data_IF_520996097225
#
_entry.id   IF_520996097225
#
_cell.length_a   1.000
_cell.length_b   1.000
_cell.length_c   1.000
_cell.angle_alpha   90.00
_cell.angle_beta   90.00
_cell.angle_gamma   90.00
#
_symmetry.space_group_name_H-M   'P 1'
#
loop_
_entity.id
_entity.type
_entity.pdbx_description
1 polymer ?
#
# COMPACT_ATOMS: atom_id res chain seq x y z
N UNK A 1 -61.25 -40.23 12.18
CA UNK A 1 -60.22 -39.38 13.33
C UNK A 1 -59.15 -39.61 13.55
N UNK A 2 -58.16 -39.22 13.09
CA UNK A 2 -56.98 -38.52 13.47
C UNK A 2 -56.31 -38.31 12.46
N UNK A 3 -56.02 -37.01 12.29
CA UNK A 3 -54.88 -36.48 11.71
C UNK A 3 -53.60 -37.01 11.77
N UNK A 4 -53.21 -36.62 10.61
CA UNK A 4 -51.27 -37.21 10.59
C UNK A 4 -50.61 -36.11 9.65
N UNK A 5 -50.27 -34.89 10.76
CA UNK A 5 -49.35 -33.66 9.68
C UNK A 5 -48.41 -34.20 9.42
N UNK A 6 -47.87 -34.47 8.23
CA UNK A 6 -46.51 -35.09 7.49
C UNK A 6 -45.74 -33.79 7.05
N UNK A 7 -44.99 -33.78 7.59
CA UNK A 7 -44.08 -32.66 7.89
C UNK A 7 -43.15 -33.07 6.35
N UNK A 8 -42.86 -31.81 5.39
CA UNK A 8 -42.70 -31.69 3.79
C UNK A 8 -41.27 -31.65 4.60
N UNK A 9 -40.32 -32.89 4.46
CA UNK A 9 -38.59 -32.35 4.18
C UNK A 9 -38.37 -32.05 2.81
N UNK A 10 -37.79 -30.62 2.47
CA UNK A 10 -37.86 -31.03 1.01
C UNK A 10 -36.17 -30.81 1.20
N UNK A 11 -35.49 -31.69 0.73
CA UNK A 11 -33.78 -32.64 0.17
C UNK A 11 -33.05 -31.16 -0.44
N UNK A 12 -32.82 -29.93 0.12
CA UNK A 12 -31.59 -29.74 -0.74
C UNK A 12 -30.30 -30.22 -1.54
N UNK A 13 -30.43 -30.75 -2.17
CA UNK A 13 -29.20 -30.95 -2.34
C UNK A 13 -28.39 -29.76 -3.58
N UNK A 14 -27.47 -28.96 -3.11
CA UNK A 14 -26.34 -28.57 -3.68
C UNK A 14 -25.15 -28.84 -4.37
N UNK A 15 -25.11 -28.80 -5.87
CA UNK A 15 -24.56 -29.00 -6.71
C UNK A 15 -24.12 -28.10 -7.69
N UNK A 16 -22.70 -27.08 -7.28
CA UNK A 16 -22.24 -26.58 -8.22
C UNK A 16 -23.43 -25.13 -8.85
N UNK A 17 -23.49 -25.13 -7.62
CA UNK A 17 -24.89 -22.80 -7.97
C UNK A 17 -26.40 -23.52 -8.46
N UNK A 18 -26.94 -24.69 -8.73
CA UNK A 18 -27.75 -24.68 -9.39
C UNK A 18 -28.63 -25.55 -7.74
N UNK A 19 -30.02 -24.99 -7.88
CA UNK A 19 -31.27 -25.36 -6.84
C UNK A 19 -31.73 -26.37 -7.76
N UNK A 20 -31.95 -27.38 -7.46
CA UNK A 20 -33.01 -28.28 -8.39
C UNK A 20 -33.74 -28.77 -7.22
N UNK A 21 -35.03 -28.40 -7.37
CA UNK A 21 -36.32 -29.10 -6.91
C UNK A 21 -36.97 -30.20 -7.72
N UNK A 22 -37.50 -31.49 -6.65
CA UNK A 22 -38.04 -32.55 -6.80
C UNK A 22 -39.17 -32.21 -6.38
N UNK A 23 -40.15 -32.65 -7.47
CA UNK A 23 -41.75 -32.49 -7.16
C UNK A 23 -41.39 -34.55 -5.92
N UNK A 24 -42.77 -34.30 -5.22
CA UNK A 24 -43.22 -35.51 -4.36
C UNK A 24 -43.19 -36.66 -5.22
N UNK A 25 -42.69 -36.96 -6.53
CA UNK A 25 -43.63 -38.00 -7.28
C UNK A 25 -41.74 -38.12 -8.43
N UNK A 26 -40.63 -37.09 -7.47
CA UNK A 26 -39.32 -37.66 -8.15
C UNK A 26 -39.20 -37.28 -9.54
N UNK A 27 -40.29 -36.25 -10.36
CA UNK A 27 -40.00 -35.72 -11.60
C UNK A 27 -39.12 -34.43 -11.14
N UNK A 28 -38.32 -34.09 -12.17
CA UNK A 28 -37.67 -32.90 -12.59
C UNK A 28 -38.68 -32.06 -12.69
N UNK A 29 -39.14 -30.83 -11.52
CA UNK A 29 -39.86 -29.60 -11.72
C UNK A 29 -38.64 -29.11 -12.75
N UNK A 30 -39.02 -27.73 -13.12
CA UNK A 30 -38.38 -26.84 -14.57
C UNK A 30 -37.02 -26.40 -13.44
N UNK A 31 -36.14 -26.88 -13.46
CA UNK A 31 -34.61 -26.05 -12.98
C UNK A 31 -34.89 -24.45 -13.75
N UNK A 32 -35.47 -23.47 -12.41
CA UNK A 32 -35.56 -22.11 -12.35
C UNK A 32 -34.13 -22.21 -12.31
N UNK A 33 -33.71 -21.85 -13.38
CA UNK A 33 -32.28 -20.89 -13.19
C UNK A 33 -32.10 -19.95 -12.41
N UNK A 34 -32.22 -19.71 -11.08
CA UNK A 34 -31.75 -18.77 -9.87
C UNK A 34 -30.15 -18.76 -10.42
N UNK A 35 -29.65 -18.36 -11.86
CA UNK A 35 -28.45 -18.22 -11.92
C UNK A 35 -28.32 -17.08 -11.21
N UNK A 36 -27.85 -16.82 -10.29
CA UNK A 36 -27.51 -15.25 -9.42
C UNK A 36 -27.29 -14.49 -10.93
N UNK A 37 -27.46 -13.72 -11.55
CA UNK A 37 -26.62 -12.94 -12.31
C UNK A 37 -25.22 -13.10 -12.06
N UNK A 38 -24.48 -13.87 -13.20
CA UNK A 38 -22.94 -13.64 -13.23
C UNK A 38 -22.71 -12.20 -13.24
N UNK A 39 -22.95 -11.40 -12.41
CA UNK A 39 -22.58 -9.75 -12.93
C UNK A 39 -21.38 -10.09 -13.20
N UNK A 40 -21.09 -9.82 -14.05
CA UNK A 40 -20.28 -10.26 -15.21
C UNK A 40 -19.01 -8.95 -14.27
N UNK A 41 -18.15 -9.47 -13.42
CA UNK A 41 -17.17 -8.98 -12.53
C UNK A 41 -16.17 -8.57 -13.59
N UNK A 42 -16.69 -7.62 -14.47
CA UNK A 42 -15.56 -6.74 -15.08
C UNK A 42 -16.19 -6.31 -16.48
N UNK A 43 -18.22 -6.20 -16.20
CA UNK A 43 -18.74 -4.98 -17.27
C UNK A 43 -17.14 -3.63 -17.45
N UNK A 44 -17.41 -3.72 -18.80
CA UNK A 44 -16.28 -2.62 -19.50
C UNK A 44 -16.49 -1.50 -18.84
N UNK A 45 -15.71 -1.34 -17.35
CA UNK A 45 -15.87 0.15 -16.95
C UNK A 45 -15.05 1.09 -17.98
N UNK A 46 -15.73 2.35 -18.21
CA UNK A 46 -14.66 3.48 -18.59
C UNK A 46 -13.74 3.29 -18.17
N UNK A 47 -12.59 3.52 -18.64
CA UNK A 47 -11.08 3.66 -18.32
C UNK A 47 -11.39 4.97 -17.37
N UNK A 48 -12.15 6.12 -17.75
CA UNK A 48 -11.74 6.82 -17.03
C UNK A 48 -12.75 6.75 -15.84
N UNK A 49 -13.74 6.02 -15.71
CA UNK A 49 -14.72 5.68 -14.57
C UNK A 49 -13.33 4.85 -13.45
N UNK A 50 -12.44 4.12 -13.66
CA UNK A 50 -11.52 3.44 -13.05
C UNK A 50 -11.17 3.70 -11.79
N UNK A 51 -11.01 4.91 -11.15
CA UNK A 51 -10.30 5.04 -9.64
C UNK A 51 -11.96 5.26 -9.05
N UNK A 52 -13.26 5.38 -9.26
CA UNK A 52 -14.71 5.56 -9.08
C UNK A 52 -14.56 3.80 -8.61
N UNK A 53 -14.14 3.49 -9.50
CA UNK A 53 -15.22 1.58 -9.57
C UNK A 53 -13.56 0.80 -8.77
N UNK A 54 -12.55 1.05 -8.55
CA UNK A 54 -11.32 0.78 -7.67
C UNK A 54 -11.58 0.88 -6.20
N UNK A 55 -12.06 2.43 -6.42
CA UNK A 55 -12.85 2.90 -4.28
C UNK A 55 -14.37 1.79 -4.17
N UNK A 56 -15.00 1.99 -5.17
CA UNK A 56 -16.16 0.95 -4.88
C UNK A 56 -15.61 -0.64 -4.60
N UNK A 57 -14.98 -1.08 -5.59
CA UNK A 57 -14.73 -2.53 -4.97
C UNK A 57 -14.08 -3.19 -3.76
N UNK A 58 -13.14 -1.69 -3.47
CA UNK A 58 -12.33 -1.73 -1.93
C UNK A 58 -13.30 -1.73 -0.92
N UNK A 59 -14.06 -0.70 -0.63
CA UNK A 59 -15.47 -0.64 -0.35
C UNK A 59 -16.26 -2.44 0.29
N UNK A 60 -16.28 -2.23 -1.26
CA UNK A 60 -17.30 -3.82 -1.20
C UNK A 60 -16.63 -5.26 -0.67
N UNK A 61 -14.99 -5.05 -0.71
CA UNK A 61 -14.03 -6.29 -0.85
C UNK A 61 -13.41 -5.87 1.16
N UNK A 62 -13.64 -4.93 1.66
CA UNK A 62 -13.12 -4.41 2.46
C UNK A 62 -12.59 -5.37 3.74
N UNK A 63 -13.65 -6.59 4.34
CA UNK A 63 -13.46 -7.46 4.83
C UNK A 63 -12.59 -8.59 4.14
N UNK A 64 -11.96 -8.79 3.04
CA UNK A 64 -11.37 -9.60 2.21
C UNK A 64 -9.81 -9.26 2.57
N UNK A 65 -9.89 -7.10 1.60
CA UNK A 65 -8.65 -6.75 1.79
C UNK A 65 -8.08 -7.02 3.65
N UNK A 66 -9.10 -6.41 4.73
CA UNK A 66 -8.30 -6.23 5.93
C UNK A 66 -7.73 -7.85 6.25
N UNK A 67 -8.37 -9.01 6.07
CA UNK A 67 -8.33 -10.17 6.34
C UNK A 67 -7.04 -10.79 5.55
N UNK A 68 -6.63 -9.94 4.12
CA UNK A 68 -5.64 -10.45 3.27
C UNK A 68 -4.05 -9.52 3.69
N UNK A 69 -4.61 -8.59 4.45
CA UNK A 69 -3.36 -7.37 4.95
C UNK A 69 -2.95 -8.21 6.29
N UNK A 70 -4.00 -8.30 7.12
CA UNK A 70 -3.76 -9.50 8.46
C UNK A 70 -2.66 -10.45 8.22
N UNK A 71 -3.05 -10.92 6.98
CA UNK A 71 -2.21 -12.26 6.75
C UNK A 71 -0.85 -12.38 6.31
N UNK A 72 -0.84 -11.57 5.28
CA UNK A 72 0.28 -10.77 5.01
C UNK A 72 1.31 -10.47 5.80
N UNK A 73 0.48 -9.30 6.75
CA UNK A 73 1.80 -8.63 8.02
C UNK A 73 2.74 -10.07 8.80
N UNK A 74 0.89 -10.76 9.70
CA UNK A 74 1.50 -12.06 9.67
C UNK A 74 2.27 -12.94 9.60
N UNK A 75 2.29 -13.24 8.28
CA UNK A 75 3.30 -14.24 7.44
C UNK A 75 4.32 -13.58 7.19
N UNK A 76 5.20 -12.60 7.41
CA UNK A 76 6.47 -12.02 7.31
C UNK A 76 6.78 -11.89 8.57
N UNK A 77 6.47 -12.10 9.59
CA UNK A 77 7.17 -12.29 11.38
C UNK A 77 7.16 -13.83 11.61
N UNK A 78 6.21 -14.85 11.12
CA UNK A 78 5.90 -15.70 12.05
C UNK A 78 7.02 -16.69 12.25
N UNK A 79 8.03 -16.59 11.82
CA UNK A 79 9.07 -17.76 12.17
C UNK A 79 10.29 -17.12 12.57
N UNK A 80 9.84 -15.63 12.67
CA UNK A 80 11.11 -14.91 12.80
C UNK A 80 11.59 -14.60 14.69
N UNK A 81 12.47 -15.32 15.26
CA UNK A 81 12.75 -15.17 16.77
C UNK A 81 12.80 -13.86 17.43
N UNK A 82 12.78 -12.29 16.50
CA UNK A 82 12.35 -11.02 17.17
C UNK A 82 10.88 -10.63 16.77
N UNK A 83 10.83 -11.17 15.92
CA UNK A 83 8.74 -11.17 15.23
C UNK A 83 8.90 -9.92 14.72
N UNK A 84 8.19 -9.07 15.41
CA UNK A 84 7.69 -7.58 15.48
C UNK A 84 8.59 -6.71 15.44
N UNK A 85 9.74 -7.21 16.41
CA UNK A 85 10.42 -6.17 16.72
C UNK A 85 11.83 -5.63 15.18
N UNK A 86 11.68 -6.41 14.75
CA UNK A 86 12.24 -6.50 13.12
C UNK A 86 11.79 -4.93 12.03
N UNK A 87 10.63 -5.03 12.88
CA UNK A 87 9.89 -3.23 12.36
C UNK A 87 10.64 -2.22 12.41
N UNK A 88 11.44 -1.93 13.59
CA UNK A 88 11.92 -0.96 14.79
C UNK A 88 13.30 -1.15 13.91
N UNK A 89 13.67 -2.32 14.60
CA UNK A 89 15.79 -2.63 14.74
C UNK A 89 15.59 -2.39 13.16
N UNK A 90 14.71 -2.67 12.03
CA UNK A 90 15.85 -2.27 10.83
C UNK A 90 16.14 -1.31 10.52
N UNK A 91 14.77 0.03 10.83
CA UNK A 91 15.24 1.30 10.27
C UNK A 91 16.19 1.95 11.41
N UNK A 92 16.05 1.45 12.29
CA UNK A 92 17.36 2.37 13.58
C UNK A 92 18.74 1.68 13.37
N UNK A 93 19.23 0.65 12.98
CA UNK A 93 20.07 0.12 12.16
C UNK A 93 20.74 1.09 10.92
N UNK A 94 19.56 0.88 9.77
CA UNK A 94 19.83 1.66 8.92
C UNK A 94 20.46 3.38 8.83
N UNK A 95 19.61 4.03 10.02
CA UNK A 95 19.92 5.10 10.41
C UNK A 95 21.14 5.57 10.94
N UNK A 96 21.75 4.31 12.23
CA UNK A 96 23.02 4.55 12.69
C UNK A 96 23.98 4.00 11.44
N UNK A 97 24.12 3.90 10.74
CA UNK A 97 24.78 3.39 9.25
C UNK A 97 25.05 4.88 8.73
N UNK A 98 23.49 5.30 8.41
CA UNK A 98 23.77 6.85 7.47
C UNK A 98 24.12 7.66 8.27
N UNK A 99 23.44 8.29 9.62
CA UNK A 99 24.53 8.70 10.68
C UNK A 99 25.80 8.59 10.76
N UNK A 100 26.31 7.52 10.66
CA UNK A 100 28.01 7.54 10.50
C UNK A 100 28.71 8.32 9.62
N UNK A 101 28.02 7.83 7.95
CA UNK A 101 28.77 8.23 6.91
C UNK A 101 28.27 9.72 7.29
N UNK A 102 27.26 10.13 7.46
CA UNK A 102 26.68 11.57 7.41
C UNK A 102 27.92 12.26 8.14
N UNK A 103 28.54 11.83 9.53
CA UNK A 103 29.79 12.76 10.03
C UNK A 103 30.94 12.29 9.80
N UNK A 104 31.33 11.03 8.73
CA UNK A 104 32.22 11.60 8.37
C UNK A 104 32.80 12.35 6.97
N UNK A 105 31.51 12.39 6.50
CA UNK A 105 31.37 13.45 5.16
C UNK A 105 31.33 14.61 5.22
N UNK A 106 30.28 14.87 6.48
CA UNK A 106 30.02 16.22 6.69
C UNK A 106 30.82 17.20 8.16
N UNK A 107 31.41 16.59 8.84
CA UNK A 107 31.46 16.88 9.84
C UNK A 107 31.11 16.68 10.94
N UNK A 108 30.36 17.90 12.05
CA UNK A 108 29.98 17.86 13.09
C UNK A 108 28.34 18.05 12.50
N UNK A 109 27.34 16.95 12.87
CA UNK A 109 25.72 16.72 12.66
C UNK A 109 25.26 17.38 13.49
N UNK A 110 24.20 18.35 13.07
CA UNK A 110 22.99 18.72 14.42
C UNK A 110 22.83 17.02 15.22
N UNK A 111 22.47 17.83 16.38
CA UNK A 111 22.50 16.79 17.75
C UNK A 111 20.87 16.16 17.07
N UNK A 112 19.77 16.58 16.64
CA UNK A 112 18.62 16.20 16.24
C UNK A 112 18.44 15.02 14.73
N UNK A 113 19.91 15.37 13.96
CA UNK A 113 20.28 14.50 13.05
C UNK A 113 19.85 12.88 12.74
N UNK A 114 20.00 12.45 13.76
CA UNK A 114 19.87 11.05 14.23
C UNK A 114 18.22 10.53 13.76
N UNK A 115 17.74 11.71 14.65
CA UNK A 115 16.17 11.24 14.22
C UNK A 115 15.48 11.62 12.80
N UNK A 116 16.16 12.67 12.76
CA UNK A 116 15.25 13.34 11.03
C UNK A 116 16.00 12.25 9.98
N UNK A 117 17.23 11.48 9.99
CA UNK A 117 17.38 10.14 9.40
C UNK A 117 16.35 9.31 9.62
N UNK A 118 16.19 8.75 10.60
CA UNK A 118 15.51 7.41 10.91
C UNK A 118 13.86 7.54 10.54
N UNK A 119 13.25 8.96 10.79
CA UNK A 119 11.81 9.31 10.31
C UNK A 119 11.79 9.12 8.79
N UNK A 120 13.14 9.82 8.28
CA UNK A 120 13.08 9.56 6.71
C UNK A 120 13.46 8.10 6.48
N UNK A 121 14.17 7.62 6.52
CA UNK A 121 14.04 5.92 6.02
C UNK A 121 12.93 5.13 6.18
N UNK A 122 11.96 5.04 7.78
CA UNK A 122 10.81 4.62 7.91
C UNK A 122 9.84 4.90 6.41
N UNK A 123 9.52 6.13 6.37
CA UNK A 123 8.74 6.76 5.42
C UNK A 123 8.90 6.46 4.05
N UNK A 124 10.48 6.75 3.48
CA UNK A 124 10.95 6.35 2.18
C UNK A 124 11.19 4.51 2.01
N UNK A 125 11.61 4.09 3.09
CA UNK A 125 11.35 2.60 3.59
C UNK A 125 9.46 2.11 2.78
N UNK A 126 8.77 2.75 3.42
CA UNK A 126 7.20 2.15 3.29
C UNK A 126 7.40 2.90 2.02
N UNK A 127 7.74 3.34 1.39
CA UNK A 127 7.08 3.53 -0.15
C UNK A 127 8.07 2.61 -1.20
N UNK A 128 8.97 2.50 -1.00
CA UNK A 128 9.78 1.39 -1.60
C UNK A 128 9.53 0.11 -1.17
N UNK A 129 9.15 -0.43 -0.02
CA UNK A 129 9.12 -1.56 -0.17
C UNK A 129 7.62 -2.08 -0.58
N UNK A 130 6.76 -1.03 -0.37
CA UNK A 130 4.91 -0.47 -0.97
C UNK A 130 5.27 -0.95 -2.59
N UNK A 131 5.70 0.02 -3.31
CA UNK A 131 6.04 -0.01 -4.70
C UNK A 131 6.57 -1.23 -4.86
N UNK A 132 7.46 -1.74 -4.22
CA UNK A 132 8.17 -3.51 -5.02
C UNK A 132 7.06 -4.48 -5.02
N UNK A 133 6.89 -4.36 -3.85
CA UNK A 133 5.22 -5.23 -3.23
C UNK A 133 4.35 -5.62 -4.41
N UNK A 134 4.15 -4.13 -4.47
CA UNK A 134 2.69 -3.63 -5.64
C UNK A 134 3.25 -4.36 -7.08
N UNK A 135 4.22 -3.62 -7.36
CA UNK A 135 4.67 -4.28 -8.69
C UNK A 135 4.56 -5.81 -8.98
N UNK A 136 5.40 -6.30 -8.03
CA UNK A 136 5.06 -7.93 -8.00
C UNK A 136 3.79 -8.54 -7.29
N UNK A 137 2.81 -7.52 -6.80
CA UNK A 137 1.49 -8.27 -6.59
C UNK A 137 0.61 -9.32 -7.33
N UNK A 138 0.67 -8.92 -9.01
CA UNK A 138 0.16 -9.89 -9.43
C UNK A 138 0.93 -11.32 -10.02
N UNK A 139 2.60 -10.95 -10.26
CA UNK A 139 3.04 -11.98 -10.52
C UNK A 139 3.02 -13.32 -9.25
N UNK A 140 3.36 -12.32 -7.87
CA UNK A 140 3.36 -13.26 -6.41
C UNK A 140 2.00 -13.89 -6.63
N UNK A 141 1.07 -13.89 -7.04
CA UNK A 141 -0.74 -14.57 -6.65
C UNK A 141 -1.10 -15.15 -7.32
N UNK A 142 -0.47 -15.04 -9.14
CA UNK A 142 -0.76 -16.16 -10.15
C UNK A 142 -1.67 -17.11 -9.74
N UNK A 143 -1.34 -17.93 -8.81
CA UNK A 143 -2.12 -19.37 -8.60
C UNK A 143 -3.20 -18.89 -7.85
N UNK A 144 -3.67 -17.78 -7.31
CA UNK A 144 -4.96 -17.04 -6.77
C UNK A 144 -5.36 -16.75 -7.29
N UNK A 145 -5.00 -15.91 -8.65
CA UNK A 145 -5.41 -15.01 -9.38
C UNK A 145 -6.59 -16.65 -10.76
N UNK A 146 -5.89 -17.11 -10.41
CA UNK A 146 -6.34 -18.55 -11.42
C UNK A 146 -7.45 -19.68 -11.21
N UNK A 147 -7.40 -19.39 -9.54
CA UNK A 147 -8.08 -20.48 -8.68
C UNK A 147 -9.46 -19.40 -8.41
N UNK A 148 -9.75 -18.22 -7.95
CA UNK A 148 -10.80 -17.11 -7.51
C UNK A 148 -10.86 -16.20 -8.29
N UNK A 149 -12.06 -15.85 -8.75
CA UNK A 149 -12.66 -14.82 -9.03
C UNK A 149 -13.02 -13.49 -7.95
N UNK A 150 -12.08 -12.29 -8.22
CA UNK A 150 -12.03 -11.30 -7.26
C UNK A 150 -11.67 -9.72 -7.82
N UNK A 151 -11.56 -9.18 -7.92
CA UNK A 151 -11.28 -7.76 -8.51
C UNK A 151 -9.67 -7.89 -8.44
N UNK A 152 -8.90 -7.70 -9.51
CA UNK A 152 -7.69 -8.08 -9.61
C UNK A 152 -6.36 -6.43 -8.83
N UNK A 153 -7.75 -5.36 -8.32
CA UNK A 153 -6.91 -4.34 -8.03
C UNK A 153 -6.96 -5.08 -6.29
N UNK A 154 -7.33 -6.14 -5.68
CA UNK A 154 -7.09 -6.21 -4.50
C UNK A 154 -5.90 -6.24 -3.57
N UNK A 155 -5.46 -7.19 -5.06
CA UNK A 155 -3.59 -7.56 -4.69
C UNK A 155 -2.43 -6.17 -4.52
N UNK A 156 -2.62 -5.36 -5.28
CA UNK A 156 -1.81 -4.29 -4.97
C UNK A 156 -1.92 -3.19 -4.18
N UNK A 157 -3.36 -3.07 -3.44
CA UNK A 157 -3.69 -2.53 -2.30
C UNK A 157 -3.76 -3.12 -1.05
N UNK A 158 -3.91 -4.78 -0.63
CA UNK A 158 -3.34 -5.25 0.25
C UNK A 158 -1.55 -5.63 0.57
N UNK A 159 -1.46 -5.24 -0.46
CA UNK A 159 0.65 -5.48 -0.60
C UNK A 159 0.78 -4.18 -0.26
N UNK A 160 0.56 -3.12 -0.59
CA UNK A 160 1.08 -1.96 -0.24
C UNK A 160 0.06 -1.25 1.19
N UNK A 161 -1.17 -1.97 1.91
CA UNK A 161 -1.32 -1.88 3.05
C UNK A 161 -0.63 -2.71 4.09
N UNK A 162 -0.41 -3.81 3.60
CA UNK A 162 1.01 -4.60 5.04
C UNK A 162 2.42 -3.89 5.23
N UNK A 163 2.31 -3.08 4.03
CA UNK A 163 3.77 -2.57 4.44
C UNK A 163 3.43 -0.96 4.83
N UNK A 164 2.14 -0.28 5.09
CA UNK A 164 1.77 0.66 5.87
C UNK A 164 1.42 0.24 6.90
N UNK A 165 1.14 -0.55 7.20
CA UNK A 165 0.76 -1.14 8.63
C UNK A 165 2.05 -1.52 9.19
N UNK A 166 3.12 -2.12 8.59
CA UNK A 166 4.09 -2.55 9.27
C UNK A 166 4.97 -1.38 9.64
N UNK A 167 4.80 -0.27 8.68
CA UNK A 167 5.66 0.85 8.88
C UNK A 167 4.98 2.17 9.36
N UNK A 168 4.00 2.39 9.92
CA UNK A 168 3.14 2.25 11.23
C UNK A 168 3.43 1.21 12.51
N UNK A 169 4.26 0.48 12.46
CA UNK A 169 4.95 -0.36 13.48
C UNK A 169 5.81 -0.21 13.94
N UNK A 170 6.79 0.37 12.75
CA UNK A 170 7.97 0.86 12.98
C UNK A 170 8.05 2.21 13.25
N UNK A 171 7.24 3.03 13.12
CA UNK A 171 7.27 4.15 13.84
C UNK A 171 7.40 4.28 14.91
N UNK A 172 6.84 3.18 15.67
CA UNK A 172 6.98 3.28 17.37
C UNK A 172 8.15 3.30 17.97
N UNK A 173 9.02 3.42 16.93
CA UNK A 173 10.53 4.05 17.89
C UNK A 173 10.44 5.11 17.50
N UNK A 174 9.06 6.08 17.57
CA UNK A 174 9.44 7.58 17.73
C UNK A 174 8.97 7.61 19.44
N UNK A 175 8.21 6.76 20.03
CA UNK A 175 8.30 6.89 21.83
C UNK A 175 9.81 6.76 22.63
N UNK A 176 10.46 5.97 22.31
CA UNK A 176 11.92 6.21 22.95
C UNK A 176 12.47 7.39 22.42
N UNK A 177 12.45 7.90 21.04
CA UNK A 177 13.36 9.06 20.61
C UNK A 177 12.38 10.63 21.80
N UNK A 178 11.42 11.09 21.71
CA UNK A 178 10.44 11.43 22.49
C UNK A 178 10.97 11.62 23.71
N UNK A 179 11.17 10.34 24.11
CA UNK A 179 11.77 10.15 25.69
C UNK A 179 13.19 10.72 25.92
N UNK A 180 13.88 10.23 25.61
CA UNK A 180 15.39 10.50 25.05
C UNK A 180 15.73 11.90 24.40
N UNK A 181 15.17 12.55 23.56
CA UNK A 181 15.45 13.69 23.60
C UNK A 181 14.54 14.71 24.12
N UNK A 182 13.60 14.55 25.40
CA UNK A 182 12.75 15.45 25.96
C UNK A 182 11.91 16.34 24.65
N UNK A 183 11.14 15.48 23.63
CA UNK A 183 10.75 16.24 23.31
C UNK A 183 9.32 15.94 23.09
N UNK A 184 8.06 17.05 24.01
CA UNK A 184 6.80 17.14 24.46
C UNK A 184 5.96 16.54 23.07
N UNK A 185 5.16 15.35 23.30
CA UNK A 185 4.14 15.06 22.62
C UNK A 185 3.07 16.25 22.32
N UNK A 186 3.29 16.31 20.99
CA UNK A 186 2.20 17.35 20.10
C UNK A 186 1.33 16.70 19.72
N UNK A 187 0.23 17.43 19.65
CA UNK A 187 -1.10 17.39 18.49
C UNK A 187 -0.48 17.13 17.10
N UNK A 188 1.11 17.64 16.58
CA UNK A 188 1.54 17.71 15.33
C UNK A 188 2.10 16.24 15.37
N UNK A 189 2.49 14.99 16.21
CA UNK A 189 2.14 13.55 15.99
C UNK A 189 1.15 13.22 14.63
N UNK A 190 -0.38 13.66 14.84
CA UNK A 190 -0.84 13.19 13.73
C UNK A 190 -0.78 12.92 12.50
N UNK A 191 0.54 14.05 12.11
CA UNK A 191 1.15 14.26 10.60
C UNK A 191 1.98 12.72 10.41
N UNK A 192 2.44 12.24 11.23
CA UNK A 192 3.05 10.69 11.44
C UNK A 192 2.36 9.52 10.33
N UNK A 193 1.33 9.15 10.93
CA UNK A 193 0.53 8.37 10.30
C UNK A 193 0.07 8.50 8.70
N UNK A 194 -0.18 10.33 8.72
CA UNK A 194 -0.32 11.03 7.00
C UNK A 194 0.39 10.72 6.37
N UNK A 195 1.50 11.31 6.97
CA UNK A 195 2.95 11.42 6.22
C UNK A 195 3.20 9.45 5.62
N UNK A 196 2.94 8.89 6.47
CA UNK A 196 3.27 7.07 5.96
C UNK A 196 1.99 6.37 5.24
N UNK A 197 1.16 6.96 4.97
CA UNK A 197 -0.49 6.68 4.20
C UNK A 197 -0.16 7.62 3.14
N UNK A 198 0.25 8.43 2.76
CA UNK A 198 0.69 9.37 1.67
C UNK A 198 1.68 8.48 1.25
N UNK A 199 2.69 8.46 1.85
CA UNK A 199 3.78 7.81 1.06
C UNK A 199 3.40 5.79 0.79
N UNK A 200 2.56 5.62 0.97
CA UNK A 200 1.71 4.12 0.65
C UNK A 200 0.70 4.41 -0.37
N UNK A 201 0.21 5.72 -0.48
CA UNK A 201 -0.79 6.01 -1.52
C UNK A 201 -0.58 6.40 -3.25
N UNK A 202 1.62 7.26 -2.64
CA UNK A 202 2.24 7.42 -3.96
C UNK A 202 2.91 5.94 -4.41
N UNK A 203 3.03 5.31 -3.27
CA UNK A 203 3.62 3.61 -4.10
C UNK A 203 2.59 2.57 -4.67
N UNK A 204 0.96 2.95 -4.21
CA UNK A 204 0.16 2.00 -4.79
C UNK A 204 -0.22 2.88 -6.35
N UNK A 205 -0.35 4.07 -6.68
CA UNK A 205 -0.47 4.68 -8.27
C UNK A 205 0.71 4.13 -8.89
N UNK A 206 1.73 4.27 -8.13
CA UNK A 206 3.19 4.12 -8.99
C UNK A 206 3.32 2.67 -9.76
N UNK A 207 3.08 1.51 -8.15
CA UNK A 207 2.66 0.35 -8.24
C UNK A 207 1.98 -0.38 -9.31
N UNK A 208 0.57 0.01 -9.13
CA UNK A 208 -0.74 0.01 -9.89
C UNK A 208 0.09 -0.10 -11.54
N UNK A 209 0.20 0.72 -11.85
CA UNK A 209 1.04 1.09 -13.27
C UNK A 209 1.75 0.41 -14.06
N UNK A 210 2.78 0.05 -13.20
CA UNK A 210 3.65 -1.06 -13.22
C UNK A 210 3.56 -2.59 -13.25
N UNK A 211 2.30 -2.81 -12.46
CA UNK A 211 2.07 -4.04 -12.12
C UNK A 211 1.82 -5.31 -13.25
N UNK A 212 1.07 -4.60 -14.28
CA UNK A 212 0.80 -5.10 -15.19
C UNK A 212 1.93 -5.67 -16.44
N UNK A 213 2.55 -4.12 -16.37
CA UNK A 213 3.82 -4.37 -17.35
C UNK A 213 5.07 -5.73 -16.79
N UNK A 214 5.05 -5.46 -15.32
CA UNK A 214 6.02 -6.83 -14.64
C UNK A 214 5.26 -8.03 -15.10
N UNK A 215 3.89 -8.79 -15.25
CA UNK A 215 3.69 -9.60 -15.33
C UNK A 215 3.78 -10.08 -16.81
N UNK A 216 3.94 -9.07 -18.18
CA UNK A 216 4.43 -9.10 -19.68
C UNK A 216 6.25 -9.26 -19.33
N UNK A 217 6.72 -8.22 -18.73
CA UNK A 217 8.14 -8.23 -18.44
C UNK A 217 8.61 -7.95 -17.23
N UNK A 218 9.64 -9.34 -16.78
CA UNK A 218 10.13 -8.95 -15.57
C UNK A 218 11.19 -8.33 -15.05
N UNK A 219 11.94 -7.47 -15.70
CA UNK A 219 13.00 -6.23 -15.89
C UNK A 219 12.06 -5.19 -15.17
N UNK A 220 11.08 -4.97 -15.22
CA UNK A 220 10.50 -4.21 -14.84
C UNK A 220 10.19 -4.19 -13.04
N UNK A 221 10.50 -4.79 -12.20
CA UNK A 221 10.51 -5.47 -11.16
C UNK A 221 11.76 -4.97 -10.73
N UNK A 222 13.24 -5.43 -11.98
CA UNK A 222 14.33 -4.98 -11.88
C UNK A 222 14.91 -3.54 -11.75
N UNK A 223 14.13 -2.72 -12.59
CA UNK A 223 14.02 -1.69 -12.85
C UNK A 223 13.71 -0.85 -11.56
N UNK A 224 12.33 -1.26 -11.26
CA UNK A 224 11.78 -0.38 -10.09
C UNK A 224 12.59 -0.44 -8.97
N UNK A 225 13.54 -1.82 -8.46
CA UNK A 225 14.07 -2.03 -7.50
C UNK A 225 15.51 -0.53 -7.64
N UNK A 226 16.08 -0.35 -8.80
CA UNK A 226 17.42 0.32 -8.84
C UNK A 226 16.08 2.10 -8.84
N UNK A 227 14.85 2.44 -9.49
CA UNK A 227 14.24 3.41 -8.86
C UNK A 227 14.41 3.84 -7.54
N UNK A 228 13.82 2.78 -6.68
CA UNK A 228 13.55 3.42 -4.91
C UNK A 228 15.27 2.98 -4.40
N UNK A 229 16.46 2.84 -5.03
CA UNK A 229 17.79 2.85 -4.55
C UNK A 229 18.35 4.08 -4.89
N UNK A 230 17.97 4.42 -5.77
CA UNK A 230 18.55 5.75 -6.62
C UNK A 230 17.69 7.02 -6.08
N UNK A 231 16.36 6.72 -5.87
CA UNK A 231 15.48 7.93 -4.93
C UNK A 231 15.61 8.29 -3.93
N UNK A 232 16.43 6.92 -3.04
CA UNK A 232 16.26 7.61 -1.61
C UNK A 232 17.54 8.63 -1.58
N UNK A 233 18.52 9.19 -2.37
CA UNK A 233 19.14 9.79 -2.72
C UNK A 233 18.68 11.19 -3.14
N UNK A 234 17.74 11.01 -3.84
CA UNK A 234 17.29 12.15 -4.84
C UNK A 234 16.02 13.27 -3.63
N UNK A 235 15.63 11.88 -2.81
CA UNK A 235 14.55 12.00 -1.35
C UNK A 235 15.34 12.96 -0.58
N UNK A 236 14.47 13.49 0.32
CA UNK A 236 14.72 14.72 1.33
C UNK A 236 14.92 13.26 2.48
N UNK A 237 15.65 12.18 2.55
CA UNK A 237 16.07 11.30 3.55
C UNK A 237 17.17 11.87 3.96
N UNK A 238 18.60 12.10 3.84
CA UNK A 238 19.93 12.37 4.23
C UNK A 238 19.49 13.90 4.71
N UNK A 239 18.64 14.44 4.08
CA UNK A 239 18.71 16.23 3.88
C UNK A 239 17.34 16.37 4.29
N UNK A 240 17.47 17.71 4.69
CA UNK A 240 16.31 18.74 4.93
C UNK A 240 15.21 19.72 3.70
N UNK A 241 14.31 20.05 3.79
CA UNK A 241 13.98 21.06 2.97
C UNK A 241 14.37 22.46 3.09
N UNK A 242 14.76 22.71 4.36
CA UNK A 242 15.25 24.24 4.68
C UNK A 242 16.55 23.79 4.05
N UNK A 243 17.89 22.66 4.48
CA UNK A 243 19.45 22.38 3.76
C UNK A 243 18.86 22.64 2.22
N UNK A 244 18.03 22.27 1.39
CA UNK A 244 17.40 21.93 -0.10
C UNK A 244 17.25 23.64 -0.49
N UNK A 245 16.58 24.46 0.40
CA UNK A 245 16.36 25.61 0.23
C UNK A 245 17.43 26.63 0.19
N UNK A 246 18.34 26.53 0.99
CA UNK A 246 19.52 27.00 0.89
C UNK A 246 20.72 27.10 -0.14
N UNK A 247 20.58 25.67 -1.03
CA UNK A 247 21.42 25.60 -2.37
C UNK A 247 20.73 25.91 -2.96
N UNK A 248 19.87 26.88 -3.32
CA UNK A 248 19.43 27.51 -4.40
C UNK A 248 18.32 26.73 -5.28
N UNK A 249 18.29 27.01 -6.70
CA UNK A 249 17.61 26.50 -7.45
C UNK A 249 17.63 24.78 -7.91
N UNK A 250 18.81 24.53 -7.55
CA UNK A 250 19.09 23.08 -7.69
C UNK A 250 18.56 22.35 -6.16
N UNK A 251 18.55 22.66 -5.11
CA UNK A 251 17.40 22.48 -4.01
C UNK A 251 16.11 22.62 -3.78
N UNK A 252 16.09 23.79 -4.55
CA UNK A 252 14.18 24.15 -4.97
C UNK A 252 13.68 22.96 -5.79
N UNK A 253 14.51 22.37 -6.89
CA UNK A 253 14.28 21.14 -8.09
C UNK A 253 14.03 19.75 -7.23
N UNK A 254 15.01 20.03 -6.26
CA UNK A 254 14.58 18.27 -5.17
C UNK A 254 13.59 18.46 -4.60
N UNK A 255 12.73 19.46 -4.27
CA UNK A 255 11.62 19.55 -3.20
C UNK A 255 10.03 19.56 -4.36
N UNK A 256 10.64 19.46 -5.67
CA UNK A 256 9.95 19.03 -6.62
C UNK A 256 9.25 17.12 -6.93
N UNK A 257 10.34 16.71 -5.65
CA UNK A 257 9.74 15.22 -5.88
C UNK A 257 8.58 15.13 -4.73
N UNK A 258 7.68 14.31 -5.37
CA UNK A 258 6.76 13.92 -4.46
C UNK A 258 6.45 13.38 -3.34
N UNK A 259 7.64 12.50 -2.87
CA UNK A 259 7.83 11.84 -1.49
C UNK A 259 8.70 12.68 -0.65
N UNK A 260 8.90 14.58 -0.80
CA UNK A 260 9.55 14.94 -0.17
C UNK A 260 8.39 15.99 0.87
N UNK A 261 6.85 15.63 0.84
CA UNK A 261 6.09 16.09 1.76
C UNK A 261 5.87 14.89 2.89
N UNK A 262 5.41 13.83 2.17
CA UNK A 262 5.36 12.78 2.95
C UNK A 262 6.23 12.82 4.57
N UNK A 263 7.69 12.76 3.80
CA UNK A 263 8.93 12.63 4.74
C UNK A 263 8.72 13.75 5.50
N UNK A 264 8.72 15.13 5.31
CA UNK A 264 8.88 16.48 5.77
C UNK A 264 7.53 16.52 6.47
N UNK A 265 6.48 15.87 6.38
CA UNK A 265 5.56 15.74 7.56
C UNK A 265 5.21 15.08 8.48
N UNK A 266 6.23 13.47 8.35
CA UNK A 266 6.66 12.72 9.81
C UNK A 266 7.58 13.46 10.27
N UNK A 267 8.20 13.90 9.61
CA UNK A 267 9.72 14.94 10.74
C UNK A 267 9.35 15.98 11.13
N UNK A 268 8.53 17.19 11.17
CA UNK A 268 7.79 17.96 11.83
C UNK A 268 6.50 17.30 12.70
N UNK A 269 5.78 16.44 12.56
CA UNK A 269 5.13 16.04 13.42
C UNK A 269 5.53 15.07 14.72
N UNK A 270 7.05 14.90 14.34
CA UNK A 270 7.87 14.32 15.23
C UNK A 270 7.98 15.73 16.15
N UNK A 271 8.87 16.68 15.63
CA UNK A 271 9.06 18.17 16.29
C UNK A 271 8.35 18.48 16.60
N UNK A 272 7.47 18.43 16.51
CA UNK A 272 6.34 19.41 16.82
C UNK A 272 6.35 20.72 16.29
N UNK A 273 6.89 20.76 15.17
CA UNK A 273 6.73 22.58 14.54
C UNK A 273 5.95 22.15 13.14
N UNK A 274 5.66 23.58 12.76
CA UNK A 274 4.71 23.84 11.48
C UNK A 274 5.68 23.66 10.42
N UNK A 275 4.89 23.05 9.51
CA UNK A 275 5.37 22.63 8.16
C UNK A 275 6.10 23.92 7.43
N UNK A 276 7.08 24.14 7.29
CA UNK A 276 7.39 25.72 7.19
C UNK A 276 8.16 25.24 5.64
N UNK A 277 7.45 24.92 4.55
CA UNK A 277 8.19 24.90 3.57
C UNK A 277 7.09 25.35 2.40
N UNK A 278 7.31 26.49 1.57
CA UNK A 278 6.13 27.17 0.02
C UNK A 278 5.44 26.37 0.18
N UNK A 279 4.38 26.96 -0.48
CA UNK A 279 2.84 26.08 -0.29
C UNK A 279 3.16 25.58 -1.74
N UNK A 280 3.66 26.07 -2.59
CA UNK A 280 3.92 25.53 -4.10
C UNK A 280 4.54 23.80 -4.01
N UNK A 281 5.53 23.45 -3.47
CA UNK A 281 5.99 22.15 -2.74
C UNK A 281 4.95 21.28 -2.27
N UNK A 282 4.14 22.08 -1.10
CA UNK A 282 3.41 21.10 -0.48
C UNK A 282 1.99 20.85 -1.59
N UNK A 283 1.49 21.52 -2.11
CA UNK A 283 0.26 21.44 -3.31
C UNK A 283 0.78 20.50 -4.92
N UNK A 284 1.66 20.69 -5.00
CA UNK A 284 2.71 19.54 -5.75
C UNK A 284 2.96 18.52 -5.67
N UNK A 285 3.35 18.31 -4.62
CA UNK A 285 3.55 16.59 -4.09
C UNK A 285 2.12 16.08 -3.78
N UNK A 286 1.00 16.47 -3.26
CA UNK A 286 -0.04 16.27 -3.22
C UNK A 286 -0.97 15.78 -4.30
N UNK A 287 -1.10 16.87 -5.60
CA UNK A 287 -1.23 16.72 -6.84
C UNK A 287 -0.78 15.00 -7.36
N UNK A 288 0.84 15.27 -7.58
CA UNK A 288 1.27 14.29 -7.83
C UNK A 288 0.84 12.90 -7.57
N UNK A 289 0.99 12.99 -5.94
CA UNK A 289 0.10 11.66 -5.45
C UNK A 289 -0.84 11.19 -5.72
N UNK A 290 -2.06 12.12 -5.69
CA UNK A 290 -3.64 12.11 -6.67
C UNK A 290 -3.32 11.44 -7.97
N UNK A 291 -2.29 12.76 -8.68
CA UNK A 291 -2.09 12.08 -10.04
C UNK A 291 -1.63 10.73 -10.24
N UNK A 292 -0.49 10.55 -10.00
CA UNK A 292 -0.23 8.88 -10.00
C UNK A 292 -1.26 8.11 -9.60
N UNK A 293 -1.83 8.28 -8.10
CA UNK A 293 -3.33 7.19 -8.00
C UNK A 293 -4.01 7.08 -9.02
N UNK A 294 -4.85 7.96 -9.64
CA UNK A 294 -5.98 8.10 -10.80
C UNK A 294 -5.12 7.23 -11.98
N UNK A 295 -3.70 7.67 -12.15
CA UNK A 295 -3.39 7.15 -13.96
C UNK A 295 -2.84 5.77 -13.50
N UNK A 296 -2.38 5.47 -12.18
CA UNK A 296 -1.78 4.10 -11.41
C UNK A 296 -3.35 3.00 -12.04
N UNK A 297 -4.79 3.50 -11.52
CA UNK A 297 -5.41 3.18 -11.49
C UNK A 297 -6.15 2.78 -12.62
N UNK A 298 -6.17 4.00 -13.66
CA UNK A 298 -6.79 3.60 -15.19
C UNK A 298 -6.06 2.17 -15.92
N UNK A 299 -4.35 3.01 -15.90
CA UNK A 299 -3.87 2.04 -16.49
C UNK A 299 -3.74 0.39 -15.74
N UNK A 300 -4.18 0.13 -14.94
CA UNK A 300 -4.18 -0.55 -14.02
C UNK A 300 -5.73 -1.58 -14.48
N UNK A 301 -6.70 -0.88 -15.02
CA UNK A 301 -7.36 -1.39 -15.29
C UNK A 301 -8.05 -2.01 -16.60
N UNK A 302 -6.95 -1.05 -17.30
CA UNK A 302 -6.79 -0.92 -18.67
C UNK A 302 -6.22 -2.43 -18.91
N UNK A 303 -5.12 -2.70 -18.44
CA UNK A 303 -3.94 -3.63 -19.02
C UNK A 303 -4.42 -5.18 -17.95
N UNK A 304 -4.76 -5.02 -16.88
CA UNK A 304 -4.92 -6.07 -15.97
C UNK A 304 -5.43 -7.79 -16.72
N UNK A 305 -6.55 -6.98 -17.56
CA UNK A 305 -7.13 -8.76 -18.19
C UNK A 305 -5.84 -9.53 -19.17
N UNK A 306 -5.67 -8.31 -19.83
CA UNK A 306 -4.18 -9.02 -21.08
C UNK A 306 -3.15 -9.49 -20.40
N UNK A 307 -2.65 -8.88 -19.10
CA UNK A 307 -1.46 -9.05 -18.48
C UNK A 307 -1.69 -10.61 -17.74
N UNK A 308 -2.76 -10.77 -17.45
CA UNK A 308 -2.80 -12.26 -16.67
C UNK A 308 -2.75 -13.31 -17.71
N UNK A 309 -3.02 -13.01 -19.09
CA UNK A 309 -2.83 -14.06 -20.16
C UNK A 309 -0.98 -14.10 -19.75
N UNK A 310 -0.27 -13.68 -19.42
CA UNK A 310 1.10 -14.02 -19.38
C UNK A 310 1.72 -14.55 -17.78
N UNK A 311 0.64 -14.56 -16.63
CA UNK A 311 1.20 -14.95 -15.78
C UNK A 311 1.19 -16.69 -15.79
#
# INVERSE_FOLDING_TARGET
MKFITSRFTINHVHICGLLIKYDCKGKMMEVEQAVPQLREVGAKTSVLGAPITTVSELFSYRFLVRNLIRREVRGRYRNAMLGYFWTVIEPTLLAVVYWFLFVMLAGKPDEMYPVWVILGVITWGCFGKSLSASVNSLTGNARTIHLVYFPRTIFPVTAVGANVVVSLMGSLVIIPILYFYQIPPTIHLIWVPIGIFLSGLMALGFGMMMAPLNCVQRDVAHFTRFLTRAGFFFSPVMWTAEMALERGALGAAALWNPMAIPITMVRHGVMGKSIDIPMQYVYSSLISIVLFWILGAMIFNKYERGAVKYL
#
